data_IF_694426764189
#
_entry.id   IF_694426764189
#
_cell.length_a   1.000
_cell.length_b   1.000
_cell.length_c   1.000
_cell.angle_alpha   90.00
_cell.angle_beta   90.00
_cell.angle_gamma   90.00
#
_symmetry.space_group_name_H-M   'P 1'
#
loop_
_entity.id
_entity.type
_entity.pdbx_description
1 polymer ?
#
# COMPACT_ATOMS: atom_id res chain seq x y z
N UNK A 1 -14.83 -13.14 16.58
CA UNK A 1 -15.01 -12.50 15.18
C UNK A 1 -15.71 -11.34 15.14
N UNK A 2 -15.77 -10.30 14.74
CA UNK A 2 -16.71 -9.66 14.08
C UNK A 2 -17.50 -9.81 12.55
N UNK A 3 -18.41 -9.95 12.84
CA UNK A 3 -19.56 -10.32 11.88
C UNK A 3 -19.97 -9.16 10.58
N UNK A 4 -19.50 -8.05 10.81
CA UNK A 4 -19.88 -6.86 9.74
C UNK A 4 -18.87 -5.87 10.42
N UNK A 5 -17.92 -5.55 9.01
CA UNK A 5 -16.73 -4.68 9.46
C UNK A 5 -17.05 -3.73 8.65
N UNK A 6 -16.83 -1.99 9.20
CA UNK A 6 -16.50 -1.07 8.64
C UNK A 6 -15.79 -0.29 8.17
N UNK A 7 -15.02 -0.51 7.43
CA UNK A 7 -13.86 -0.17 6.73
C UNK A 7 -13.66 1.27 6.37
N UNK A 8 -12.73 2.15 6.86
CA UNK A 8 -12.68 3.31 6.10
C UNK A 8 -10.97 3.16 5.49
N UNK A 9 -10.69 3.85 4.17
CA UNK A 9 -8.89 3.81 3.55
C UNK A 9 -9.55 5.32 3.33
N UNK A 10 -8.34 6.04 4.07
CA UNK A 10 -8.40 7.54 4.13
C UNK A 10 -6.88 7.46 2.84
N UNK A 11 -6.76 7.92 1.83
CA UNK A 11 -5.88 7.68 0.62
C UNK A 11 -5.16 9.41 0.78
N UNK A 12 -4.40 10.03 -0.07
CA UNK A 12 -4.18 11.19 -0.67
C UNK A 12 -5.00 11.82 -1.31
N UNK A 13 -5.43 11.06 -2.38
CA UNK A 13 -6.52 11.32 -3.56
C UNK A 13 -8.21 11.09 -3.47
N UNK A 14 -8.37 9.69 -2.87
CA UNK A 14 -9.33 9.41 -2.23
C UNK A 14 -9.51 9.15 -0.79
N UNK A 15 -11.24 8.92 -0.98
CA UNK A 15 -11.56 8.26 0.97
C UNK A 15 -12.51 7.50 0.33
N UNK A 16 -12.09 6.02 0.95
CA UNK A 16 -13.30 4.96 1.08
C UNK A 16 -13.89 4.72 2.09
N UNK A 17 -15.17 3.87 2.52
CA UNK A 17 -16.24 3.40 3.58
C UNK A 17 -16.00 2.23 2.56
N UNK A 18 -16.26 1.11 3.53
CA UNK A 18 -16.41 -0.29 3.00
C UNK A 18 -17.13 -0.92 3.92
N UNK A 19 -18.20 -1.67 3.39
CA UNK A 19 -18.87 -2.67 4.61
C UNK A 19 -18.73 -4.27 4.36
N UNK A 20 -17.46 -4.99 4.76
CA UNK A 20 -17.42 -6.54 4.63
C UNK A 20 -17.94 -7.38 5.84
N UNK A 21 -17.42 -7.96 5.43
CA UNK A 21 -17.44 -9.66 6.58
C UNK A 21 -16.01 -10.68 7.39
N UNK A 22 -16.38 -11.05 8.17
CA UNK A 22 -15.53 -11.80 8.67
C UNK A 22 -14.78 -12.97 7.71
N UNK A 23 -15.50 -13.14 6.34
CA UNK A 23 -14.95 -14.13 5.46
C UNK A 23 -13.81 -13.54 4.35
N UNK A 24 -14.44 -11.74 4.54
CA UNK A 24 -13.57 -11.02 3.66
C UNK A 24 -14.45 -10.68 2.32
N UNK A 25 -15.47 -10.94 2.71
CA UNK A 25 -17.07 -10.38 1.41
C UNK A 25 -17.40 -9.05 1.24
N UNK A 26 -16.90 -8.31 0.85
CA UNK A 26 -17.30 -6.92 0.43
C UNK A 26 -18.89 -7.01 -0.19
N UNK A 27 -19.63 -6.11 0.97
CA UNK A 27 -21.26 -6.25 1.21
C UNK A 27 -21.64 -4.82 0.23
N UNK A 28 -20.76 -3.77 0.17
CA UNK A 28 -20.50 -2.50 -0.39
C UNK A 28 -19.24 -1.46 -0.16
N UNK A 29 -19.49 -0.62 -1.34
CA UNK A 29 -18.20 0.68 -0.80
C UNK A 29 -18.76 1.94 -1.83
N UNK A 30 -18.56 2.75 -1.07
CA UNK A 30 -18.57 4.36 -1.44
C UNK A 30 -17.33 4.80 -1.43
N UNK A 31 -16.97 5.72 -2.77
CA UNK A 31 -15.67 6.27 -2.64
C UNK A 31 -15.90 8.08 -3.03
N UNK A 32 -15.04 9.04 -2.44
CA UNK A 32 -15.24 10.45 -2.54
C UNK A 32 -13.29 10.75 -2.70
N UNK A 33 -13.27 11.77 -3.87
CA UNK A 33 -11.90 12.51 -3.53
C UNK A 33 -11.39 13.17 -2.10
N UNK A 34 -10.42 12.84 -1.45
CA UNK A 34 -9.67 13.73 -0.49
C UNK A 34 -9.37 15.21 -0.71
N UNK A 35 -10.22 15.96 0.11
CA UNK A 35 -10.03 17.14 -0.03
C UNK A 35 -9.24 18.03 0.69
N UNK A 36 -7.92 18.22 0.53
CA UNK A 36 -6.31 18.32 0.96
C UNK A 36 -6.48 19.20 2.25
N UNK A 37 -7.22 20.59 2.01
CA UNK A 37 -7.18 21.85 2.40
C UNK A 37 -8.63 21.77 3.71
N UNK A 38 -9.32 20.99 3.85
CA UNK A 38 -10.13 21.56 5.24
C UNK A 38 -10.07 20.66 6.34
N UNK A 39 -8.45 20.01 6.33
CA UNK A 39 -8.33 19.89 7.61
C UNK A 39 -9.28 18.33 8.29
N UNK A 40 -8.87 18.80 9.69
CA UNK A 40 -9.56 16.83 11.01
C UNK A 40 -10.85 17.31 10.55
N UNK A 41 -11.68 18.70 11.24
CA UNK A 41 -13.22 18.77 11.06
C UNK A 41 -13.87 18.17 9.95
N UNK A 42 -13.36 18.80 8.35
CA UNK A 42 -13.96 18.26 7.28
C UNK A 42 -13.78 16.51 7.34
N UNK A 43 -12.59 16.18 7.50
CA UNK A 43 -11.93 14.78 7.21
C UNK A 43 -13.23 13.97 8.15
N UNK A 44 -13.06 14.19 9.46
CA UNK A 44 -14.22 13.71 10.63
C UNK A 44 -15.70 13.53 9.85
N UNK A 45 -16.13 14.64 9.26
CA UNK A 45 -17.53 14.79 9.20
C UNK A 45 -17.40 14.19 7.69
N UNK A 46 -16.69 13.68 6.60
CA UNK A 46 -17.00 12.61 5.66
C UNK A 46 -16.99 11.26 6.01
N UNK A 47 -16.51 11.12 7.13
CA UNK A 47 -15.68 9.65 7.47
C UNK A 47 -17.54 9.29 8.08
N UNK A 48 -17.72 10.57 8.89
CA UNK A 48 -18.83 9.51 9.93
C UNK A 48 -20.72 9.73 8.74
N UNK A 49 -20.94 10.58 7.81
CA UNK A 49 -21.72 10.74 6.72
C UNK A 49 -21.27 9.38 6.05
N UNK A 50 -19.85 9.07 5.38
CA UNK A 50 -20.25 7.81 4.67
C UNK A 50 -20.14 6.42 5.59
N UNK A 51 -19.73 6.25 6.71
CA UNK A 51 -20.17 5.46 7.55
C UNK A 51 -21.74 4.91 8.35
N UNK A 52 -22.49 6.14 8.12
CA UNK A 52 -23.87 6.41 8.39
C UNK A 52 -24.76 5.72 7.41
N UNK A 53 -24.25 6.27 5.73
CA UNK A 53 -24.81 5.73 4.45
C UNK A 53 -24.73 4.39 4.48
N UNK A 54 -23.63 3.75 4.76
CA UNK A 54 -22.88 2.30 4.30
C UNK A 54 -24.48 1.70 5.34
N UNK A 55 -24.38 1.82 6.32
CA UNK A 55 -24.81 0.84 7.45
C UNK A 55 -26.41 1.64 7.22
N UNK A 56 -26.82 2.50 6.91
CA UNK A 56 -28.29 2.47 6.33
C UNK A 56 -28.58 1.87 5.10
N UNK A 57 -27.83 1.63 4.24
CA UNK A 57 -27.93 0.90 2.99
C UNK A 57 -27.95 -0.33 3.46
N UNK A 58 -27.48 -0.51 4.08
CA UNK A 58 -27.60 -2.36 4.61
C UNK A 58 -28.39 -3.00 5.39
N UNK A 59 -29.02 -1.83 6.67
CA UNK A 59 -30.44 -1.75 7.22
C UNK A 59 -29.35 -1.76 8.31
N UNK A 60 -27.86 -1.89 8.95
CA UNK A 60 -27.55 -2.25 10.30
C UNK A 60 -27.55 -1.03 11.02
N UNK A 61 -27.82 -0.94 12.42
CA UNK A 61 -27.33 -0.01 13.20
C UNK A 61 -26.44 0.77 13.44
N UNK A 62 -25.47 -0.59 13.66
CA UNK A 62 -24.16 -0.04 13.92
C UNK A 62 -23.26 -1.49 13.79
N UNK A 63 -21.31 -1.16 13.24
CA UNK A 63 -20.87 -2.04 13.06
C UNK A 63 -20.11 -3.30 14.02
N UNK A 64 -19.81 -4.44 14.06
CA UNK A 64 -19.82 -5.29 15.02
C UNK A 64 -18.11 -4.43 15.36
N UNK A 65 -17.12 -4.32 14.41
CA UNK A 65 -15.73 -3.50 14.64
C UNK A 65 -15.56 -2.67 13.18
N UNK A 66 -14.65 -1.45 13.27
CA UNK A 66 -14.39 -0.80 12.42
C UNK A 66 -12.65 -0.56 12.17
N UNK A 67 -12.26 -0.99 11.03
CA UNK A 67 -10.97 -0.65 10.73
C UNK A 67 -10.69 0.55 9.75
N UNK A 68 -9.78 1.82 10.29
CA UNK A 68 -9.11 2.55 9.46
C UNK A 68 -7.67 2.16 8.86
N UNK A 69 -7.67 2.69 7.60
CA UNK A 69 -6.55 2.89 7.16
C UNK A 69 -6.40 4.18 6.86
N UNK A 70 -5.02 4.43 6.78
CA UNK A 70 -4.63 5.89 7.07
C UNK A 70 -3.04 5.99 6.24
N UNK A 71 -3.12 6.99 4.76
CA UNK A 71 -1.48 6.99 4.35
C UNK A 71 -0.92 8.73 4.91
N UNK A 72 -0.40 7.65 6.14
CA UNK A 72 0.28 8.57 6.82
C UNK A 72 1.42 8.58 8.16
N UNK A 73 1.99 9.32 8.92
CA UNK A 73 2.72 8.59 9.91
C UNK A 73 1.40 8.29 11.10
N UNK A 74 0.77 7.20 11.79
CA UNK A 74 -0.51 6.78 13.03
C UNK A 74 0.54 6.11 13.85
N UNK A 75 -0.19 6.21 14.94
CA UNK A 75 -0.13 5.59 16.23
C UNK A 75 -1.02 4.88 16.52
N UNK A 76 -1.10 3.57 16.14
CA UNK A 76 -1.78 2.43 15.87
C UNK A 76 -2.90 1.89 17.62
N UNK A 77 -1.83 2.00 18.66
CA UNK A 77 -1.86 1.87 19.60
C UNK A 77 -2.49 2.87 20.38
N UNK A 78 -2.78 3.94 20.19
CA UNK A 78 -3.64 5.19 20.93
C UNK A 78 -4.67 5.48 19.30
N UNK A 79 -4.41 4.59 18.50
CA UNK A 79 -5.75 5.00 17.03
C UNK A 79 -5.30 6.52 17.12
N UNK A 80 -4.66 7.11 16.89
CA UNK A 80 -4.13 8.71 16.66
C UNK A 80 -3.59 8.81 15.52
N UNK A 81 -3.81 9.53 14.53
CA UNK A 81 -3.08 10.09 12.97
C UNK A 81 -2.25 10.89 13.84
N UNK A 82 -1.11 10.47 13.61
CA UNK A 82 0.12 11.70 14.24
C UNK A 82 0.46 12.94 13.14
N UNK A 83 0.41 12.68 11.62
CA UNK A 83 0.21 13.41 10.84
C UNK A 83 0.29 12.92 9.28
N UNK A 84 0.04 13.82 8.21
CA UNK A 84 -0.50 13.17 6.92
C UNK A 84 0.43 14.25 6.26
N UNK A 85 1.16 13.63 5.06
CA UNK A 85 1.73 14.03 4.17
C UNK A 85 0.40 14.73 2.96
N UNK A 86 -0.75 14.22 2.85
CA UNK A 86 -1.91 14.36 1.94
C UNK A 86 -2.54 15.34 2.31
N UNK A 87 -3.00 15.24 3.60
CA UNK A 87 -3.88 16.06 4.26
C UNK A 87 -3.27 17.18 4.99
N UNK A 88 -3.57 18.26 4.87
CA UNK A 88 -2.71 19.71 5.30
C UNK A 88 -3.15 20.13 6.26
N UNK A 89 -2.45 20.22 7.62
CA UNK A 89 -2.72 20.43 8.51
C UNK A 89 -2.85 19.69 9.65
N UNK A 90 -3.21 18.59 9.32
CA UNK A 90 -3.58 17.02 10.15
C UNK A 90 -2.11 16.80 10.65
N UNK A 91 -2.60 16.89 12.50
CA UNK A 91 -1.58 16.55 13.28
C UNK A 91 -2.32 16.37 14.71
N UNK A 92 -1.88 15.13 15.22
CA UNK A 92 -2.50 14.66 16.21
C UNK A 92 -3.66 14.29 16.72
N UNK A 93 -4.95 14.11 15.48
CA UNK A 93 -5.90 13.59 15.49
C UNK A 93 -6.44 12.42 15.89
N UNK A 94 -7.22 12.00 16.93
CA UNK A 94 -7.70 11.10 17.93
C UNK A 94 -8.77 10.13 16.84
N UNK A 95 -8.76 9.78 15.66
CA UNK A 95 -9.51 9.49 14.72
C UNK A 95 -10.25 8.30 15.14
N UNK A 96 -9.38 6.93 15.74
CA UNK A 96 -10.24 6.36 16.57
C UNK A 96 -11.55 6.20 17.39
N UNK A 97 -10.97 7.47 18.41
CA UNK A 97 -12.15 8.10 19.20
C UNK A 97 -13.10 8.31 18.61
N UNK A 98 -13.27 9.71 17.58
CA UNK A 98 -13.97 10.34 17.02
C UNK A 98 -15.05 9.21 16.20
N UNK A 99 -14.42 8.23 15.97
CA UNK A 99 -15.30 6.96 15.16
C UNK A 99 -15.91 6.26 16.15
N UNK A 100 -15.12 5.81 17.76
CA UNK A 100 -15.99 5.00 18.53
C UNK A 100 -16.87 5.43 19.13
N UNK A 101 -17.07 6.60 19.70
CA UNK A 101 -17.75 7.96 20.24
C UNK A 101 -19.33 7.81 19.23
N UNK A 102 -19.33 7.87 17.79
CA UNK A 102 -20.20 8.00 16.77
C UNK A 102 -20.60 6.41 16.71
N UNK A 103 -20.29 5.68 16.22
CA UNK A 103 -20.68 4.32 16.22
C UNK A 103 -20.74 3.10 17.11
N UNK A 104 -20.28 3.45 18.63
CA UNK A 104 -20.57 2.77 19.25
C UNK A 104 -19.44 1.37 19.36
N UNK A 105 -18.86 1.12 18.36
CA UNK A 105 -18.14 -0.04 17.98
C UNK A 105 -16.63 0.31 17.87
N UNK A 106 -15.87 -0.81 18.54
CA UNK A 106 -14.25 -0.54 18.73
C UNK A 106 -13.83 -0.59 17.15
N UNK A 107 -12.49 0.50 17.10
CA UNK A 107 -11.99 1.28 16.10
C UNK A 107 -10.37 0.83 15.62
N UNK A 108 -9.85 0.03 14.93
CA UNK A 108 -8.49 -0.28 14.95
C UNK A 108 -8.28 0.85 13.74
N UNK A 109 -6.96 1.60 14.33
CA UNK A 109 -6.15 2.15 13.00
C UNK A 109 -4.70 1.50 13.26
N UNK A 110 -4.46 1.56 11.15
CA UNK A 110 -3.04 1.63 10.96
C UNK A 110 -2.89 1.87 9.46
N UNK A 111 -1.71 1.83 9.33
CA UNK A 111 -0.47 2.63 7.99
C UNK A 111 -1.40 1.86 6.85
N UNK A 112 -1.64 2.59 5.73
CA UNK A 112 -2.16 1.64 4.48
C UNK A 112 -1.10 0.36 3.83
N UNK A 113 0.59 0.96 3.90
CA UNK A 113 1.19 -0.64 3.50
C UNK A 113 1.45 -1.86 4.81
N UNK A 114 0.94 -1.16 5.73
CA UNK A 114 1.16 -2.47 6.97
C UNK A 114 -0.20 -2.96 7.13
N UNK A 115 -1.32 -2.44 7.09
CA UNK A 115 -2.80 -2.61 6.71
C UNK A 115 -3.10 -4.15 5.63
N UNK A 116 -2.13 -3.58 4.43
CA UNK A 116 -1.99 -4.29 3.69
C UNK A 116 -1.58 -5.49 3.36
N UNK A 117 -0.33 -5.59 4.31
CA UNK A 117 0.59 -6.90 4.81
C UNK A 117 -0.12 -7.75 5.90
N UNK A 118 -1.49 -6.80 6.68
CA UNK A 118 -2.28 -7.46 7.48
C UNK A 118 -2.99 -8.57 6.52
N UNK A 119 -3.97 -7.45 5.31
CA UNK A 119 -4.83 -8.17 4.73
C UNK A 119 -4.38 -9.16 3.53
N UNK A 120 -2.65 -9.15 3.12
CA UNK A 120 -2.17 -10.44 2.82
C UNK A 120 -1.97 -11.98 3.71
N UNK A 121 -2.12 -11.66 4.86
CA UNK A 121 -1.84 -12.66 6.10
C UNK A 121 -3.49 -13.28 6.44
N UNK A 122 -4.50 -12.69 6.09
CA UNK A 122 -6.17 -13.02 6.55
C UNK A 122 -6.21 -13.47 5.40
N UNK A 123 -6.32 -12.80 4.16
CA UNK A 123 -7.09 -13.22 2.71
C UNK A 123 -6.51 -13.37 1.83
N UNK A 124 -4.88 -13.56 1.59
CA UNK A 124 -3.70 -13.45 0.58
C UNK A 124 -2.78 -14.43 0.42
N UNK A 125 -1.79 -13.91 0.23
CA UNK A 125 -0.72 -14.94 -1.08
C UNK A 125 0.19 -15.54 0.62
N UNK A 126 -0.20 -14.30 1.66
CA UNK A 126 0.93 -14.78 2.80
C UNK A 126 -0.22 -15.49 4.12
N UNK A 127 -1.15 -16.08 3.50
CA UNK A 127 -2.41 -16.66 4.77
C UNK A 127 -1.58 -17.83 5.50
N UNK A 128 -0.42 -18.66 4.78
CA UNK A 128 0.12 -19.74 5.67
C UNK A 128 1.62 -19.68 6.05
N UNK A 129 2.47 -18.49 5.35
CA UNK A 129 3.38 -17.82 5.58
C UNK A 129 3.70 -17.55 6.63
N UNK A 130 4.52 -17.80 7.78
CA UNK A 130 4.97 -17.28 8.90
C UNK A 130 6.48 -16.19 8.91
N UNK A 131 6.93 -16.48 7.78
CA UNK A 131 8.31 -15.20 6.95
C UNK A 131 7.87 -14.74 5.85
N UNK A 132 7.30 -13.39 5.18
CA UNK A 132 6.88 -12.85 4.31
C UNK A 132 7.06 -11.55 4.47
N UNK A 133 7.06 -10.73 3.26
CA UNK A 133 7.53 -9.27 3.49
C UNK A 133 6.38 -9.19 1.91
N UNK A 134 5.69 -7.65 2.45
CA UNK A 134 4.28 -7.00 1.21
C UNK A 134 5.34 -5.83 1.12
N UNK A 135 5.07 -5.52 -0.21
CA UNK A 135 5.40 -4.84 -0.98
C UNK A 135 4.22 -3.54 -1.59
N UNK A 136 3.45 -2.34 -1.19
CA UNK A 136 3.19 -1.89 -2.01
C UNK A 136 3.97 -1.02 -3.44
N UNK A 137 3.36 -1.56 -4.54
CA UNK A 137 4.18 -0.59 -5.47
C UNK A 137 2.79 0.41 -6.26
N UNK A 138 2.55 1.25 -6.37
CA UNK A 138 1.50 2.62 -6.43
C UNK A 138 2.38 4.00 -6.73
N UNK A 139 1.70 5.08 -6.23
CA UNK A 139 2.24 6.32 -6.35
C UNK A 139 3.54 6.20 -6.14
N UNK A 140 3.81 5.64 -4.46
CA UNK A 140 4.86 5.73 -3.53
C UNK A 140 5.47 4.12 -3.57
N UNK A 141 6.21 3.67 -2.85
CA UNK A 141 6.54 1.78 -2.28
C UNK A 141 6.61 2.48 -0.65
N UNK A 142 5.58 1.51 -0.30
CA UNK A 142 5.29 0.89 1.31
C UNK A 142 5.71 -0.27 1.56
N UNK A 143 5.64 -0.91 2.49
CA UNK A 143 5.54 -2.41 3.09
C UNK A 143 5.26 -2.77 4.11
N UNK A 144 5.54 -3.67 4.72
CA UNK A 144 5.74 -4.26 5.84
C UNK A 144 5.82 -5.94 5.77
N UNK A 145 6.32 -6.76 7.11
CA UNK A 145 6.58 -7.67 7.04
C UNK A 145 5.69 -8.45 7.97
N UNK A 146 5.90 -9.58 8.02
CA UNK A 146 5.67 -10.84 9.45
C UNK A 146 6.85 -11.66 9.20
N UNK A 147 7.01 -11.72 10.11
CA UNK A 147 8.29 -12.79 11.14
C UNK A 147 8.06 -13.63 12.03
N UNK A 148 8.20 -14.99 11.94
CA UNK A 148 7.97 -15.43 12.95
C UNK A 148 6.26 -15.89 13.41
N UNK A 149 5.41 -15.37 12.37
CA UNK A 149 3.87 -15.61 12.25
C UNK A 149 3.20 -14.47 13.05
N UNK A 150 3.94 -13.37 13.26
CA UNK A 150 3.93 -12.36 13.93
C UNK A 150 3.94 -11.13 13.07
N UNK A 151 3.60 -9.70 12.94
CA UNK A 151 3.54 -8.87 12.33
C UNK A 151 4.74 -7.98 12.77
N UNK A 152 5.60 -7.31 12.05
CA UNK A 152 6.80 -7.06 12.71
C UNK A 152 6.71 -5.43 12.79
N UNK A 153 6.58 -4.74 13.95
CA UNK A 153 6.46 -3.39 13.67
C UNK A 153 7.73 -2.20 14.25
N UNK A 154 8.58 -3.31 14.64
CA UNK A 154 9.90 -2.74 15.20
C UNK A 154 9.79 -1.97 16.29
N UNK A 155 11.25 -1.19 17.01
CA UNK A 155 10.95 -0.37 18.28
C UNK A 155 10.17 0.39 18.32
N UNK A 156 9.67 1.37 17.68
CA UNK A 156 8.67 2.18 17.84
C UNK A 156 7.53 2.47 16.31
N UNK A 157 7.03 1.43 15.76
CA UNK A 157 5.94 0.88 15.04
C UNK A 157 6.26 1.77 13.48
N UNK A 158 7.52 1.93 13.02
CA UNK A 158 7.80 2.43 11.96
C UNK A 158 8.60 1.32 11.38
N UNK A 159 9.09 0.29 11.46
CA UNK A 159 9.67 -1.01 10.31
C UNK A 159 8.20 -0.97 8.98
N UNK A 160 9.64 -1.74 8.07
CA UNK A 160 8.50 -1.65 6.80
C UNK A 160 8.67 -0.71 6.18
N UNK A 161 9.86 0.55 6.04
CA UNK A 161 10.27 1.48 5.32
C UNK A 161 11.27 1.03 4.02
N UNK A 162 10.77 -0.06 3.18
CA UNK A 162 11.21 -0.37 2.33
C UNK A 162 11.58 0.21 1.02
N UNK A 163 10.58 1.32 0.91
CA UNK A 163 10.71 1.65 -0.12
C UNK A 163 11.60 2.82 0.04
N UNK A 164 12.30 3.34 1.01
CA UNK A 164 13.41 4.14 1.80
C UNK A 164 14.75 3.62 1.70
N UNK A 165 14.63 2.17 1.48
CA UNK A 165 16.35 1.62 0.48
C UNK A 165 17.17 2.50 -0.29
N UNK A 166 18.37 2.94 -0.15
CA UNK A 166 19.08 3.14 -1.05
C UNK A 166 19.38 2.23 -2.29
N UNK A 167 19.08 2.17 -3.22
CA UNK A 167 18.84 1.66 -4.68
C UNK A 167 20.03 1.80 -5.69
N UNK A 168 20.58 3.12 -5.43
CA UNK A 168 20.92 4.27 -6.27
C UNK A 168 21.78 5.29 -5.42
N UNK A 169 22.73 5.23 -5.42
CA UNK A 169 23.28 6.21 -4.51
C UNK A 169 23.64 7.86 -4.57
N UNK A 170 23.79 7.96 -6.37
CA UNK A 170 23.61 9.72 -6.91
C UNK A 170 22.14 9.45 -7.26
N UNK A 171 21.33 8.74 -6.34
CA UNK A 171 19.90 8.85 -7.86
C UNK A 171 19.13 9.94 -7.25
N UNK A 172 17.56 9.96 -7.55
CA UNK A 172 17.06 10.87 -7.80
C UNK A 172 16.68 11.59 -6.22
N UNK A 173 15.97 12.60 -5.84
CA UNK A 173 15.63 13.09 -4.40
C UNK A 173 14.03 12.10 -4.55
N UNK A 174 14.32 11.99 -3.26
CA UNK A 174 12.84 11.20 -2.75
C UNK A 174 11.63 12.16 -2.20
N UNK A 175 10.85 11.96 -1.83
CA UNK A 175 9.81 13.33 -0.81
C UNK A 175 10.64 13.03 0.24
N UNK A 176 10.90 12.05 1.00
CA UNK A 176 11.58 12.20 2.62
C UNK A 176 12.69 13.24 2.59
N UNK A 177 13.47 13.74 1.09
CA UNK A 177 14.18 14.54 1.07
C UNK A 177 15.74 14.06 0.97
N UNK A 178 16.08 12.28 0.87
CA UNK A 178 17.05 11.85 0.67
C UNK A 178 17.12 11.52 -0.55
N UNK A 179 18.92 11.13 -1.56
CA UNK A 179 18.63 10.73 -2.67
C UNK A 179 18.32 8.95 -2.37
N UNK A 180 18.49 8.50 -3.86
CA UNK A 180 18.58 7.15 -4.43
C UNK A 180 17.69 6.35 -3.71
N UNK A 181 16.66 6.55 -3.26
CA UNK A 181 15.36 5.74 -2.34
C UNK A 181 15.00 4.80 -3.91
N UNK A 182 14.48 3.74 -3.27
CA UNK A 182 13.88 2.61 -4.28
C UNK A 182 12.37 3.42 -4.41
N UNK A 183 11.71 4.03 -4.09
CA UNK A 183 10.80 4.69 -3.80
C UNK A 183 10.74 5.78 -5.44
N UNK A 184 12.01 6.39 -4.66
CA UNK A 184 12.13 7.61 -5.83
C UNK A 184 12.41 7.13 -7.30
N UNK A 185 12.98 5.71 -7.52
CA UNK A 185 13.30 5.14 -8.57
C UNK A 185 12.09 4.24 -9.53
N UNK A 186 11.89 3.90 -8.52
CA UNK A 186 10.96 2.24 -9.24
C UNK A 186 9.30 2.72 -8.48
N UNK A 187 8.67 3.64 -8.18
CA UNK A 187 7.07 3.80 -7.87
C UNK A 187 6.61 4.62 -9.45
N UNK A 188 5.46 4.51 -8.80
CA UNK A 188 4.72 5.48 -10.15
C UNK A 188 5.25 6.81 -10.40
N UNK A 189 5.55 7.08 -9.22
CA UNK A 189 5.73 9.18 -9.21
C UNK A 189 7.23 8.63 -9.72
N UNK A 190 7.68 7.93 -9.29
CA UNK A 190 9.45 7.88 -10.06
C UNK A 190 9.43 7.39 -11.01
N UNK A 191 8.92 6.45 -12.26
CA UNK A 191 8.64 6.18 -13.09
C UNK A 191 7.68 7.29 -14.11
N UNK A 192 7.07 7.93 -13.80
CA UNK A 192 6.71 9.00 -14.11
C UNK A 192 7.63 10.27 -14.39
N UNK A 193 7.79 10.89 -13.01
CA UNK A 193 9.19 11.93 -13.32
C UNK A 193 10.40 10.87 -14.29
N UNK A 194 10.97 10.55 -14.44
CA UNK A 194 12.09 9.69 -15.59
C UNK A 194 11.10 9.92 -16.93
N UNK A 195 10.16 9.84 -17.12
CA UNK A 195 9.67 9.99 -18.71
C UNK A 195 9.60 11.63 -18.51
N UNK A 196 9.18 12.53 -17.78
CA UNK A 196 9.26 13.54 -17.79
C UNK A 196 10.79 14.62 -18.09
N UNK A 197 11.64 13.92 -16.89
CA UNK A 197 12.80 14.46 -17.22
C UNK A 197 13.63 14.37 -18.39
N UNK A 198 12.93 13.12 -19.31
CA UNK A 198 13.77 12.91 -20.85
C UNK A 198 12.66 13.20 -21.62
N UNK A 199 12.73 14.95 -21.53
CA UNK A 199 11.51 15.63 -22.51
C UNK A 199 12.15 15.50 -24.15
N UNK A 200 13.21 15.26 -24.48
CA UNK A 200 13.70 15.02 -25.63
C UNK A 200 13.30 13.61 -26.73
N UNK A 201 13.32 12.69 -25.92
CA UNK A 201 13.33 11.27 -25.94
C UNK A 201 11.70 11.13 -26.30
N UNK A 202 11.00 11.62 -25.23
CA UNK A 202 9.82 11.80 -25.22
C UNK A 202 8.82 12.85 -25.99
N UNK A 203 9.50 13.79 -27.01
CA UNK A 203 9.02 13.92 -28.26
C UNK A 203 9.25 13.52 -29.00
N UNK A 204 10.78 12.65 -29.13
CA UNK A 204 10.89 11.57 -30.14
C UNK A 204 10.21 10.14 -30.39
N UNK A 205 9.43 9.94 -29.20
CA UNK A 205 8.39 9.32 -29.28
C UNK A 205 6.97 9.71 -29.56
N UNK A 206 6.11 8.46 -30.83
CA UNK A 206 4.78 9.21 -31.59
C UNK A 206 4.02 9.10 -30.49
N UNK A 207 3.71 8.15 -29.65
CA UNK A 207 3.05 7.96 -28.45
C UNK A 207 3.08 8.95 -27.30
N UNK A 208 4.15 9.30 -26.79
CA UNK A 208 4.13 10.30 -25.62
C UNK A 208 4.04 11.76 -27.01
N UNK A 209 4.30 12.23 -27.59
CA UNK A 209 4.22 13.50 -28.23
C UNK A 209 2.33 14.03 -28.53
N UNK A 210 1.75 12.81 -27.95
CA UNK A 210 0.35 13.02 -28.26
C UNK A 210 -0.29 13.26 -26.82
N UNK A 211 0.02 13.47 -25.57
CA UNK A 211 -0.17 13.17 -24.36
C UNK A 211 1.06 14.49 -23.90
N UNK A 212 0.06 15.37 -22.83
CA UNK A 212 1.03 16.00 -21.43
C UNK A 212 1.98 15.52 -20.81
N UNK A 213 3.19 16.27 -20.51
CA UNK A 213 4.00 15.16 -19.85
C UNK A 213 3.06 14.84 -18.56
N UNK A 214 2.50 16.04 -17.92
CA UNK A 214 2.10 16.09 -16.64
C UNK A 214 0.34 14.68 -16.77
N UNK A 215 0.32 14.50 -17.57
CA UNK A 215 -0.49 12.99 -17.68
C UNK A 215 -0.06 11.81 -17.74
N UNK A 216 1.10 11.59 -17.79
CA UNK A 216 2.13 10.83 -17.77
C UNK A 216 2.26 9.54 -16.31
N UNK A 217 1.96 8.77 -16.36
CA UNK A 217 1.76 8.02 -14.73
C UNK A 217 1.72 6.55 -15.44
N UNK A 218 2.66 5.62 -14.75
CA UNK A 218 2.88 4.31 -14.62
C UNK A 218 2.55 3.49 -15.39
N UNK A 219 1.13 3.56 -15.69
CA UNK A 219 -0.29 2.61 -16.60
C UNK A 219 0.20 2.99 -17.57
N UNK A 220 0.32 4.05 -18.35
CA UNK A 220 0.73 4.59 -19.18
C UNK A 220 1.98 4.05 -20.03
N UNK A 221 2.79 4.33 -19.39
CA UNK A 221 4.38 3.63 -19.56
C UNK A 221 4.35 2.43 -19.84
N UNK A 222 3.74 1.42 -19.35
CA UNK A 222 3.11 0.09 -19.37
C UNK A 222 2.68 -0.17 -20.66
N UNK A 223 1.32 0.98 -20.76
CA UNK A 223 0.81 0.75 -22.02
C UNK A 223 1.24 0.59 -23.61
N UNK A 224 2.51 1.93 -23.62
CA UNK A 224 2.98 2.26 -24.55
C UNK A 224 4.06 1.41 -24.87
N UNK A 225 4.80 0.48 -23.62
CA UNK A 225 5.73 -0.69 -23.61
C UNK A 225 4.95 -1.58 -24.71
N UNK A 226 4.28 -2.22 -24.01
CA UNK A 226 2.96 -3.01 -24.69
C UNK A 226 3.01 -2.70 -26.61
N UNK A 227 2.78 -1.88 -26.85
CA UNK A 227 2.61 -0.76 -27.95
C UNK A 227 4.08 -1.08 -29.22
N UNK A 228 5.29 -1.26 -28.40
CA UNK A 228 6.47 -1.44 -28.74
C UNK A 228 7.29 0.49 -28.62
N UNK A 229 7.01 0.86 -27.80
CA UNK A 229 7.53 1.64 -27.46
C UNK A 229 8.82 1.75 -27.24
N UNK A 230 10.19 1.81 -27.95
CA UNK A 230 11.10 1.60 -27.38
C UNK A 230 11.07 2.39 -25.82
N UNK A 231 11.55 3.43 -25.70
CA UNK A 231 11.38 4.82 -24.46
C UNK A 231 10.63 4.27 -23.61
N UNK A 232 10.03 3.40 -23.66
CA UNK A 232 8.76 3.36 -22.51
C UNK A 232 9.31 1.84 -22.20
N UNK A 233 9.74 1.10 -23.03
CA UNK A 233 10.67 0.14 -22.62
C UNK A 233 12.02 0.11 -21.61
N UNK A 234 13.15 0.91 -21.89
CA UNK A 234 14.08 1.13 -21.56
C UNK A 234 13.34 2.02 -20.18
N UNK A 235 12.52 2.78 -19.89
CA UNK A 235 12.29 3.08 -18.34
C UNK A 235 11.40 1.98 -17.05
N UNK A 236 11.11 0.91 -18.17
CA UNK A 236 10.53 0.10 -17.32
C UNK A 236 11.68 -1.45 -16.90
N UNK A 237 12.30 -1.16 -18.00
CA UNK A 237 13.86 -2.41 -17.81
C UNK A 237 14.56 -1.93 -16.86
N UNK A 238 14.58 -0.19 -16.28
CA UNK A 238 15.46 -0.25 -15.43
C UNK A 238 14.63 0.07 -14.11
N UNK A 239 13.08 0.09 -14.31
CA UNK A 239 12.38 0.06 -13.10
C UNK A 239 12.77 -1.19 -12.24
N UNK A 240 12.57 -2.94 -13.33
CA UNK A 240 12.54 -3.89 -12.75
C UNK A 240 13.91 -4.17 -12.15
N UNK A 241 15.50 -3.33 -12.70
CA UNK A 241 16.63 -3.76 -12.07
C UNK A 241 16.40 -3.29 -11.29
N UNK A 242 15.78 -1.85 -10.79
CA UNK A 242 16.34 -1.43 -9.13
C UNK A 242 15.11 -1.62 -8.26
N UNK A 243 13.98 -2.63 -8.80
CA UNK A 243 13.19 -3.40 -8.25
C UNK A 243 13.47 -4.24 -7.55
N UNK A 244 14.36 -5.17 -8.24
CA UNK A 244 14.89 -6.25 -7.98
C UNK A 244 15.93 -6.39 -7.27
N UNK A 245 16.79 -5.31 -7.16
CA UNK A 245 18.41 -4.74 -6.49
C UNK A 245 16.91 -4.72 -5.11
N UNK A 246 16.45 -3.83 -5.11
CA UNK A 246 15.75 -3.58 -3.46
C UNK A 246 15.04 -4.67 -2.86
N UNK A 247 14.33 -5.95 -3.89
CA UNK A 247 13.92 -7.54 -3.40
C UNK A 247 15.06 -7.95 -2.54
N UNK A 248 16.47 -8.33 -3.78
CA UNK A 248 17.18 -9.02 -3.42
C UNK A 248 17.78 -8.35 -1.97
N UNK A 249 17.72 -7.17 -1.42
CA UNK A 249 18.82 -6.91 -0.01
C UNK A 249 17.08 -6.88 0.41
N UNK A 250 15.87 -6.77 0.55
CA UNK A 250 15.21 -7.79 1.52
C UNK A 250 15.14 -8.96 1.83
N UNK A 251 15.25 -10.00 0.49
CA UNK A 251 15.73 -10.93 0.78
C UNK A 251 17.03 -11.33 1.94
N UNK A 252 18.03 -10.73 1.48
CA UNK A 252 19.64 -10.88 2.15
C UNK A 252 19.08 -10.70 4.05
N UNK A 253 18.14 -9.60 4.29
CA UNK A 253 17.51 -8.88 5.46
C UNK A 253 16.81 -10.05 5.86
N UNK A 254 15.92 -10.46 5.81
CA UNK A 254 14.89 -11.26 6.26
C UNK A 254 14.37 -12.48 5.69
N UNK A 255 15.46 -12.88 4.75
CA UNK A 255 15.32 -14.36 4.46
C UNK A 255 13.54 -15.18 4.11
N UNK A 256 12.62 -14.72 3.74
CA UNK A 256 11.48 -14.29 3.98
C UNK A 256 11.01 -15.55 2.84
N UNK A 257 9.80 -16.29 3.25
CA UNK A 257 9.23 -18.00 2.43
C UNK A 257 8.55 -16.94 0.77
N UNK A 258 8.55 -15.49 0.89
CA UNK A 258 8.32 -14.78 -0.26
C UNK A 258 8.14 -13.56 0.04
N UNK A 259 8.23 -12.75 -1.16
CA UNK A 259 7.56 -10.93 -1.09
C UNK A 259 6.54 -10.93 -2.15
N UNK A 260 5.74 -10.28 -1.78
CA UNK A 260 4.21 -10.33 -1.61
C UNK A 260 4.25 -9.10 -2.18
N UNK A 261 3.61 -8.60 -3.44
CA UNK A 261 3.72 -7.61 -4.54
C UNK A 261 2.66 -6.86 -4.85
N UNK A 262 1.77 -5.93 -4.41
CA UNK A 262 0.60 -5.47 -4.44
C UNK A 262 0.39 -4.42 -5.29
N UNK A 263 -0.27 -2.89 -5.01
CA UNK A 263 -0.71 -1.89 -5.71
C UNK A 263 -0.71 -1.75 -7.10
N UNK A 264 -1.00 -0.50 -7.60
CA UNK A 264 -1.69 -0.43 -8.68
C UNK A 264 -0.61 -0.87 -9.82
N UNK A 265 0.36 -0.71 -9.51
CA UNK A 265 1.56 -1.10 -10.55
C UNK A 265 1.87 -2.41 -10.53
N UNK A 266 1.44 -3.31 -10.11
CA UNK A 266 0.92 -4.85 -9.65
C UNK A 266 0.08 -5.12 -10.86
N UNK A 267 -0.64 -4.29 -11.68
CA UNK A 267 -1.78 -4.54 -12.00
C UNK A 267 -1.14 -4.82 -13.70
N UNK A 268 0.03 -4.35 -14.03
CA UNK A 268 0.63 -4.66 -15.19
C UNK A 268 0.75 -6.09 -14.79
N UNK A 269 0.71 -7.23 -14.42
CA UNK A 269 0.80 -8.13 -14.43
C UNK A 269 1.95 -9.12 -14.97
N UNK A 270 1.99 -10.16 -15.44
CA UNK A 270 3.31 -10.39 -16.66
C UNK A 270 4.15 -9.73 -17.14
N UNK A 271 3.90 -8.13 -17.26
CA UNK A 271 4.87 -7.30 -18.04
C UNK A 271 5.81 -6.75 -16.53
N UNK A 272 5.23 -6.94 -15.52
CA UNK A 272 6.29 -6.45 -14.45
C UNK A 272 6.45 -8.12 -14.33
N UNK A 273 6.09 -8.90 -13.33
CA UNK A 273 6.12 -10.38 -12.53
C UNK A 273 7.40 -11.12 -13.35
N UNK A 274 7.13 -11.22 -14.65
CA UNK A 274 7.68 -12.05 -15.32
C UNK A 274 9.32 -11.47 -15.34
N UNK A 275 9.88 -10.48 -16.17
CA UNK A 275 11.39 -10.18 -15.90
C UNK A 275 11.76 -9.31 -14.48
N UNK A 276 10.71 -9.23 -13.50
CA UNK A 276 11.31 -9.20 -12.03
C UNK A 276 11.64 -10.74 -11.31
N UNK A 277 10.92 -11.47 -11.89
CA UNK A 277 11.16 -13.18 -11.36
C UNK A 277 12.97 -13.05 -11.34
N UNK A 278 12.91 -13.40 -13.14
CA UNK A 278 14.21 -13.34 -13.51
C UNK A 278 15.28 -12.61 -13.08
N UNK A 279 15.19 -10.94 -13.20
CA UNK A 279 16.17 -10.28 -12.47
C UNK A 279 16.51 -10.19 -10.98
N UNK A 280 15.68 -11.20 -9.99
CA UNK A 280 15.83 -10.95 -8.89
C UNK A 280 16.61 -12.44 -8.78
N UNK A 281 15.81 -14.05 -9.54
CA UNK A 281 16.19 -15.34 -9.70
C UNK A 281 18.02 -15.08 -9.97
N UNK A 282 18.32 -13.88 -11.18
CA UNK A 282 19.80 -13.94 -11.57
C UNK A 282 20.84 -13.79 -10.56
N UNK A 283 20.41 -12.65 -9.72
CA UNK A 283 21.38 -12.06 -8.55
C UNK A 283 21.25 -13.34 -7.53
N UNK A 284 20.50 -14.60 -7.62
CA UNK A 284 21.01 -15.59 -6.48
C UNK A 284 21.07 -16.63 -7.47
N UNK A 285 21.78 -16.86 -8.64
CA UNK A 285 22.68 -17.99 -9.16
C UNK A 285 23.59 -19.10 -8.33
N UNK A 286 24.30 -18.44 -7.21
CA UNK A 286 25.27 -18.89 -6.34
C UNK A 286 24.53 -19.41 -5.02
N UNK A 287 23.82 -19.19 -4.88
CA UNK A 287 23.37 -19.32 -3.33
C UNK A 287 21.72 -19.70 -3.36
N UNK A 288 21.53 -20.38 -4.51
CA UNK A 288 20.12 -20.93 -4.58
C UNK A 288 18.62 -20.52 -3.82
N UNK A 289 18.19 -19.48 -3.39
CA UNK A 289 17.50 -19.11 -2.00
C UNK A 289 16.12 -19.25 -2.57
N UNK A 290 15.32 -19.85 -2.39
CA UNK A 290 13.62 -20.66 -3.16
C UNK A 290 12.78 -19.50 -2.43
N UNK A 291 13.21 -18.60 -2.93
CA UNK A 291 12.18 -17.22 -2.33
C UNK A 291 11.22 -16.97 -3.30
N UNK A 292 9.83 -17.18 -3.49
CA UNK A 292 9.09 -16.27 -4.12
C UNK A 292 9.03 -15.16 -4.34
N UNK A 293 8.35 -15.07 -5.42
CA UNK A 293 7.85 -13.35 -5.93
C UNK A 293 6.03 -13.70 -6.42
N UNK A 294 5.22 -13.27 -5.17
CA UNK A 294 4.19 -13.39 -5.16
C UNK A 294 3.19 -12.10 -5.88
N UNK A 295 2.34 -12.26 -6.53
CA UNK A 295 1.13 -11.38 -6.58
C UNK A 295 0.34 -11.01 -5.89
N UNK A 296 -0.29 -9.83 -4.87
CA UNK A 296 -0.58 -9.22 -3.83
C UNK A 296 -2.31 -9.53 -4.57
N UNK A 297 -3.33 -9.60 -3.66
CA UNK A 297 -4.41 -9.90 -3.35
C UNK A 297 -5.07 -8.99 -4.21
N UNK A 298 -6.11 -9.00 -4.64
CA UNK A 298 -7.48 -7.92 -5.90
C UNK A 298 -8.07 -7.28 -4.51
N UNK A 299 -8.17 -6.17 -5.12
CA UNK A 299 -9.53 -4.77 -3.82
C UNK A 299 -8.74 -5.02 -2.70
N UNK A 300 -6.44 -5.27 -2.56
CA UNK A 300 -6.63 -4.92 -1.32
C UNK A 300 -6.64 -4.10 -0.24
N UNK A 301 -6.79 -2.74 -0.96
CA UNK A 301 -7.12 -1.35 -0.21
C UNK A 301 -8.59 -1.94 0.71
N UNK A 302 -9.78 -2.59 -0.19
CA UNK A 302 -10.95 -2.45 0.83
C UNK A 302 -10.37 -3.50 1.67
N UNK A 303 -10.08 -4.93 1.13
CA UNK A 303 -9.82 -5.60 1.99
C UNK A 303 -9.03 -5.68 3.08
N UNK A 304 -8.20 -4.91 3.21
CA UNK A 304 -7.03 -4.29 4.16
C UNK A 304 -7.95 -3.46 5.69
N UNK A 305 -8.90 -2.91 5.22
CA UNK A 305 -9.66 -2.13 6.32
C UNK A 305 -10.79 -3.33 6.79
N UNK A 306 -10.74 -4.53 6.25
CA UNK A 306 -11.64 -5.36 6.93
C UNK A 306 -10.83 -6.59 7.46
N UNK A 307 -9.13 -6.75 7.20
CA UNK A 307 -8.69 -7.58 7.59
C UNK A 307 -8.33 -7.19 9.30
N UNK A 308 -7.83 -5.77 9.07
CA UNK A 308 -7.14 -4.86 10.34
C UNK A 308 -7.60 -5.30 11.38
N UNK A 309 -9.50 -5.37 12.13
CA UNK A 309 -9.95 -5.60 13.04
C UNK A 309 -10.06 -7.04 13.62
N UNK A 310 -10.04 -7.92 12.09
CA UNK A 310 -10.09 -9.57 12.21
C UNK A 310 -8.49 -9.96 13.07
N UNK A 311 -7.56 -9.13 12.53
CA UNK A 311 -5.90 -9.50 12.60
C UNK A 311 -5.99 -9.40 14.33
N UNK A 312 -6.13 -8.23 14.74
CA UNK A 312 -6.26 -7.60 15.95
C UNK A 312 -6.80 -7.80 16.93
N UNK A 313 -8.09 -8.79 16.96
CA UNK A 313 -9.23 -9.30 17.87
C UNK A 313 -8.43 -10.49 18.14
N UNK A 314 -8.48 -11.47 16.88
CA UNK A 314 -7.67 -12.90 17.12
C UNK A 314 -6.40 -12.90 17.89
N UNK A 315 -5.26 -11.72 17.53
CA UNK A 315 -3.77 -11.77 18.22
C UNK A 315 -4.58 -11.18 19.96
N UNK A 316 -5.14 -10.40 20.10
CA UNK A 316 -5.43 -9.97 21.16
C UNK A 316 -6.09 -11.31 22.59
N UNK A 317 -6.87 -12.27 21.57
CA UNK A 317 -7.25 -13.26 22.20
C UNK A 317 -6.39 -14.17 22.76
N UNK A 318 -5.15 -14.32 21.80
CA UNK A 318 -4.26 -15.37 22.14
C UNK A 318 -3.18 -14.65 23.21
N UNK A 319 -3.31 -12.92 23.39
CA UNK A 319 -2.24 -12.93 24.60
C UNK A 319 -3.13 -12.84 25.56
N UNK A 320 -4.37 -12.88 25.73
CA UNK A 320 -4.75 -12.93 26.99
C UNK A 320 -4.78 -14.86 27.76
N UNK A 321 -4.45 -15.74 26.53
CA UNK A 321 -4.75 -17.07 26.83
C UNK A 321 -3.23 -17.62 27.25
N UNK A 322 -2.07 -16.95 26.88
CA UNK A 322 -0.83 -17.35 27.14
C UNK A 322 -0.36 -16.29 28.67
#
# INVERSE_FOLDING_TARGET
MPKYILGFDVGGTKISAVLGDETGKILGSQRKPTVRHLGRKKLAEDLLNMGHSMLDKFGLKKPDAIGVIFAGLVDSDRGMVLTSPNILGLRNFPISKVLEDEFGARVYLENDATAATIAERIFGSGKNMDNFVYLTLSTGIGGGAFIDGKLYRGAHGMAGEMGHMVVMSNGPVCGCGRRGRLEAVASGRGIARRVAENVTAVKESELYSKIRPSDIDAKKVFEFKKKGDMFSQLIIEETIYYLAVGIVNIIDIFDPEAVIIGGGIASAGDELFRPLRVAVQEEFKTMQRPVKILKGIKNGHDLSAIALPIYRETHEIASRLN
#
